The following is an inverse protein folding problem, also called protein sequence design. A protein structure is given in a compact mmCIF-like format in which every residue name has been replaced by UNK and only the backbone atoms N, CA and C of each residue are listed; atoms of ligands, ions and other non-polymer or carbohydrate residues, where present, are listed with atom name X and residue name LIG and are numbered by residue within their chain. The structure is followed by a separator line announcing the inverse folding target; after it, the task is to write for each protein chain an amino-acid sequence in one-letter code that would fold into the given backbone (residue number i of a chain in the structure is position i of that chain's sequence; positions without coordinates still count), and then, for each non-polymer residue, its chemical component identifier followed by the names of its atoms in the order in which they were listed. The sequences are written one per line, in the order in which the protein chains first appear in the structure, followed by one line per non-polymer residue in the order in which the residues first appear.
data_IF_683281627949
#
_entry.id   IF_683281627949
#
_cell.length_a   1.000
_cell.length_b   1.000
_cell.length_c   1.000
_cell.angle_alpha   90.00
_cell.angle_beta   90.00
_cell.angle_gamma   90.00
#
_symmetry.space_group_name_H-M   'P 1'
#
loop_
_entity.id
_entity.type
_entity.pdbx_description
1 polymer ?
#
# COMPACT_ATOMS: atom_id res chain seq x y z
N UNK A 1 -3.70 9.19 -5.96
CA UNK A 1 -3.00 7.86 -5.32
C UNK A 1 -3.51 6.50 -5.69
N UNK A 2 -2.76 5.36 -5.49
CA UNK A 2 -3.00 4.24 -5.91
C UNK A 2 -2.65 2.98 -5.79
N UNK A 3 -2.88 1.54 -5.39
CA UNK A 3 -2.10 0.69 -5.05
C UNK A 3 -2.77 0.06 -6.36
N UNK A 4 -1.06 -0.86 -6.80
CA UNK A 4 -1.28 -1.96 -7.81
C UNK A 4 -0.95 -3.17 -7.24
N UNK A 5 -1.88 -3.94 -7.27
CA UNK A 5 -2.14 -5.34 -6.93
C UNK A 5 -0.65 -5.91 -8.19
N UNK A 6 0.30 -7.01 -7.54
CA UNK A 6 1.45 -7.87 -8.51
C UNK A 6 0.70 -8.98 -8.38
N UNK A 7 0.64 -9.37 -6.97
CA UNK A 7 -0.08 -10.61 -6.58
C UNK A 7 -0.92 -10.90 -5.20
N UNK A 8 -1.71 -11.55 -5.61
CA UNK A 8 -3.09 -11.54 -4.83
C UNK A 8 -3.40 -13.09 -4.56
N UNK A 9 -2.86 -14.06 -4.49
CA UNK A 9 -2.42 -15.80 -4.38
C UNK A 9 -1.94 -16.31 -3.00
N UNK A 10 -2.39 -16.62 -2.22
CA UNK A 10 -1.67 -17.36 -0.75
C UNK A 10 -1.21 -18.43 -0.71
N UNK A 11 -0.09 -18.81 -0.44
CA UNK A 11 0.84 -19.87 0.13
C UNK A 11 2.05 -19.73 -1.11
N UNK A 12 1.19 -20.11 -2.52
CA UNK A 12 2.01 -20.54 -3.99
C UNK A 12 1.21 -19.24 -4.89
N UNK A 13 2.07 -19.45 -6.21
CA UNK A 13 1.27 -18.88 -7.23
C UNK A 13 0.38 -20.16 -8.16
N UNK A 14 -0.38 -18.91 -8.36
CA UNK A 14 -1.61 -19.85 -9.49
C UNK A 14 -1.52 -19.66 -10.90
N UNK A 15 -1.91 -20.16 -11.66
CA UNK A 15 -2.18 -19.82 -13.68
C UNK A 15 -2.79 -18.06 -13.15
N UNK A 16 -3.37 -17.66 -12.60
CA UNK A 16 -3.73 -16.07 -12.41
C UNK A 16 -3.56 -15.45 -11.42
N UNK A 17 -3.06 -15.83 -10.41
CA UNK A 17 -2.31 -15.32 -9.36
C UNK A 17 -0.98 -15.40 -9.08
N UNK A 18 -0.27 -14.47 -8.85
CA UNK A 18 1.19 -14.20 -8.00
C UNK A 18 1.21 -14.10 -6.45
N UNK A 19 1.86 -14.59 -5.41
CA UNK A 19 2.24 -14.50 -4.55
C UNK A 19 2.08 -13.14 -4.40
N UNK A 20 1.98 -12.67 -2.45
CA UNK A 20 1.89 -11.36 -2.24
C UNK A 20 2.69 -10.70 -2.58
N UNK A 21 2.38 -9.65 -3.25
CA UNK A 21 2.77 -8.24 -3.72
C UNK A 21 2.07 -7.15 -3.91
N UNK A 22 2.42 -5.69 -3.69
CA UNK A 22 1.61 -4.63 -3.58
C UNK A 22 2.15 -3.34 -3.70
N UNK A 23 2.02 -2.05 -4.84
CA UNK A 23 2.74 -1.51 -5.40
C UNK A 23 2.04 -0.06 -4.67
N UNK A 24 2.48 0.41 -3.86
CA UNK A 24 2.14 1.87 -3.34
C UNK A 24 2.67 3.12 -4.29
N UNK A 25 1.50 3.73 -5.42
CA UNK A 25 2.08 4.88 -6.16
C UNK A 25 2.16 5.96 -5.45
N UNK A 26 3.31 6.98 -5.11
CA UNK A 26 3.26 8.21 -4.91
C UNK A 26 3.35 9.30 -6.34
N UNK A 27 2.24 10.02 -6.83
CA UNK A 27 2.70 10.36 -8.38
C UNK A 27 3.26 11.46 -8.07
N UNK A 28 2.56 12.56 -6.67
CA UNK A 28 3.63 13.79 -6.89
C UNK A 28 5.01 13.84 -6.71
N UNK A 29 5.38 12.40 -6.34
CA UNK A 29 7.28 12.34 -6.06
C UNK A 29 7.56 11.41 -7.06
N UNK A 30 7.12 10.59 -8.04
CA UNK A 30 7.24 9.94 -8.91
C UNK A 30 8.05 8.72 -8.12
N UNK A 31 7.97 8.40 -7.18
CA UNK A 31 8.60 7.42 -5.64
C UNK A 31 7.31 5.67 -5.94
N UNK A 32 7.97 4.94 -5.49
CA UNK A 32 6.66 3.45 -5.42
C UNK A 32 7.80 3.32 -3.95
N UNK A 33 6.44 2.50 -3.08
CA UNK A 33 6.67 1.93 -2.22
C UNK A 33 5.97 0.38 -2.31
N UNK A 34 6.79 -0.73 -2.00
CA UNK A 34 6.67 -1.69 -2.50
C UNK A 34 6.06 -2.90 -0.65
N UNK A 35 4.64 -3.35 -0.32
CA UNK A 35 4.24 -3.93 0.58
C UNK A 35 4.58 -5.15 -0.02
N UNK A 36 5.21 -6.43 0.47
CA UNK A 36 5.05 -7.86 0.58
C UNK A 36 5.93 -7.89 -1.12
N UNK A 37 6.86 -8.99 -1.10
CA UNK A 37 7.71 -9.31 -2.16
C UNK A 37 8.00 -10.67 -2.24
N UNK A 38 6.76 -11.03 -2.74
CA UNK A 38 6.61 -12.54 -2.93
C UNK A 38 7.55 -13.40 -4.43
N UNK A 39 7.32 -13.95 -4.44
CA UNK A 39 8.28 -15.04 -5.57
C UNK A 39 7.40 -14.49 -6.90
N UNK A 40 8.61 -14.10 -8.31
CA UNK A 40 8.43 -13.52 -8.96
C UNK A 40 7.76 -11.89 -9.29
N UNK A 41 8.05 -11.07 -8.07
CA UNK A 41 7.34 -9.73 -8.09
C UNK A 41 8.41 -9.30 -9.04
N UNK A 42 9.74 -9.10 -9.34
CA UNK A 42 9.93 -8.47 -10.25
C UNK A 42 9.45 -8.57 -11.79
N UNK A 43 8.80 -10.22 -11.99
CA UNK A 43 8.59 -10.18 -13.49
C UNK A 43 6.98 -9.81 -13.13
N UNK A 44 6.22 -9.27 -11.94
CA UNK A 44 4.97 -8.66 -12.23
C UNK A 44 4.93 -7.04 -12.77
N UNK A 45 6.16 -6.85 -11.99
CA UNK A 45 6.47 -5.17 -12.06
C UNK A 45 7.20 -5.01 -13.94
N UNK A 46 7.78 -6.16 -14.36
CA UNK A 46 8.19 -5.86 -15.70
C UNK A 46 6.89 -6.24 -16.54
N UNK A 47 5.78 -6.95 -16.28
CA UNK A 47 4.60 -7.50 -17.15
C UNK A 47 3.58 -6.11 -17.34
N UNK A 48 3.43 -5.22 -16.09
CA UNK A 48 2.61 -4.18 -15.66
C UNK A 48 3.28 -2.80 -15.83
N UNK A 49 4.40 -2.70 -16.38
CA UNK A 49 5.50 -1.71 -16.94
C UNK A 49 5.59 -0.75 -15.86
N UNK A 50 6.21 -1.27 -13.94
CA UNK A 50 6.30 -0.84 -13.05
C UNK A 50 7.76 -0.61 -12.96
N UNK A 51 8.72 0.02 -12.68
CA UNK A 51 10.00 0.71 -13.01
C UNK A 51 10.79 0.29 -11.27
N UNK A 52 10.71 -0.93 -11.19
CA UNK A 52 11.09 -1.29 -9.78
C UNK A 52 12.53 0.27 -9.40
N UNK A 53 13.56 0.57 -9.99
CA UNK A 53 14.42 2.13 -10.12
C UNK A 53 13.52 2.93 -8.64
N UNK A 54 12.20 3.00 -9.46
CA UNK A 54 11.56 3.98 -8.43
C UNK A 54 11.37 3.06 -6.80
N UNK A 55 11.20 2.25 -6.78
CA UNK A 55 11.00 1.69 -5.34
C UNK A 55 12.09 2.39 -4.11
N UNK A 56 11.82 2.79 -3.39
CA UNK A 56 12.59 3.39 -2.40
C UNK A 56 12.34 2.56 -1.35
N UNK A 57 11.01 2.20 -0.87
CA UNK A 57 11.09 1.68 0.44
C UNK A 57 10.06 -0.26 -0.20
N UNK A 58 10.67 -0.66 0.73
CA UNK A 58 9.90 -1.82 0.94
C UNK A 58 9.24 -2.74 2.13
N UNK A 59 8.43 -2.52 2.60
CA UNK A 59 7.51 -3.01 4.06
C UNK A 59 7.32 -4.64 3.98
N UNK A 60 7.77 -5.38 4.63
CA UNK A 60 7.76 -6.91 4.67
C UNK A 60 6.68 -7.10 6.00
N UNK A 61 4.88 -7.64 5.34
CA UNK A 61 4.31 -7.61 6.68
C UNK A 61 5.35 -9.32 7.45
N UNK A 62 5.51 -10.37 7.11
CA UNK A 62 6.00 -11.24 7.78
C UNK A 62 6.46 -12.09 7.08
N UNK A 63 7.76 -13.04 7.53
CA UNK A 63 8.76 -13.97 6.89
C UNK A 63 8.25 -14.78 6.32
N UNK A 64 7.26 -15.08 5.54
CA UNK A 64 6.68 -16.37 5.02
C UNK A 64 7.14 -15.72 3.85
N UNK A 65 7.48 -17.33 2.88
CA UNK A 65 7.95 -17.35 1.84
C UNK A 65 7.70 -16.82 0.97
N UNK A 66 5.90 -16.70 0.57
CA UNK A 66 5.34 -16.16 -0.18
C UNK A 66 5.23 -14.71 0.27
N UNK A 67 5.80 -13.88 1.02
CA UNK A 67 6.01 -12.78 1.40
C UNK A 67 7.32 -11.83 0.88
N UNK A 68 8.16 -12.98 1.22
CA UNK A 68 9.33 -12.39 0.90
C UNK A 68 10.57 -13.01 -0.43
N UNK A 69 10.19 -14.11 -0.94
CA UNK A 69 11.25 -15.21 -1.52
C UNK A 69 11.79 -14.02 -3.03
N UNK A 70 10.71 -13.38 -3.30
CA UNK A 70 11.29 -12.48 -4.30
C UNK A 70 12.04 -11.40 -3.85
N UNK A 71 12.26 -10.88 -2.54
CA UNK A 71 13.39 -10.25 -2.07
C UNK A 71 14.89 -10.27 -2.36
N UNK A 72 15.46 -11.10 -1.97
CA UNK A 72 16.91 -11.37 -2.89
C UNK A 72 16.64 -11.00 -4.41
N UNK A 73 16.26 -11.76 -5.46
CA UNK A 73 15.77 -11.39 -6.86
C UNK A 73 15.82 -9.93 -7.43
N UNK A 74 14.82 -9.22 -6.43
CA UNK A 74 14.82 -7.69 -6.28
C UNK A 74 15.32 -6.80 -6.18
N UNK A 75 16.19 -7.30 -5.04
CA UNK A 75 17.67 -6.46 -4.25
C UNK A 75 18.54 -6.73 -5.49
N UNK A 76 18.99 -7.61 -6.04
CA UNK A 76 19.83 -8.08 -6.64
C UNK A 76 20.05 -7.49 -8.27
N UNK A 77 18.88 -7.35 -8.48
CA UNK A 77 18.45 -6.84 -10.10
C UNK A 77 18.38 -4.73 -10.21
N UNK A 78 18.11 -4.68 -8.65
CA UNK A 78 17.98 -3.33 -9.18
C UNK A 78 19.32 -2.91 -8.90
N UNK A 79 20.32 -3.43 -8.46
CA UNK A 79 21.72 -2.97 -8.35
C UNK A 79 22.30 -3.23 -9.85
N UNK A 80 22.08 -3.66 -10.66
CA UNK A 80 22.50 -3.57 -11.63
C UNK A 80 21.84 -2.71 -13.05
N UNK A 81 20.66 -1.78 -12.51
CA UNK A 81 20.23 -0.44 -12.98
C UNK A 81 20.24 0.40 -12.79
N UNK A 82 20.21 0.90 -11.43
CA UNK A 82 20.63 2.26 -10.83
C UNK A 82 21.83 2.46 -9.47
N UNK A 83 22.82 2.35 -10.19
CA UNK A 83 23.80 2.98 -8.90
C UNK A 83 23.85 4.01 -8.54
N UNK A 84 23.03 4.26 -6.75
CA UNK A 84 22.98 5.72 -6.30
C UNK A 84 21.40 5.84 -5.31
N UNK A 85 20.62 5.52 -5.65
CA UNK A 85 19.50 5.61 -4.84
C UNK A 85 19.11 4.74 -3.95
N UNK A 86 18.87 5.19 -2.88
CA UNK A 86 18.72 4.45 -1.39
C UNK A 86 17.69 3.69 -1.56
N UNK A 87 17.88 2.42 -0.81
CA UNK A 87 16.52 1.80 -0.63
C UNK A 87 16.25 1.41 0.96
N UNK A 88 15.33 1.27 1.54
CA UNK A 88 15.03 0.94 2.70
C UNK A 88 14.17 0.07 3.01
N UNK A 89 14.19 -1.10 3.86
CA UNK A 89 13.58 -2.63 3.84
C UNK A 89 13.33 -2.17 5.22
N UNK A 90 11.84 -2.26 5.62
CA UNK A 90 11.05 -2.43 7.03
C UNK A 90 10.32 -3.59 7.28
N UNK A 91 10.77 -4.71 8.10
CA UNK A 91 9.60 -5.67 8.44
C UNK A 91 10.31 -6.37 9.45
N UNK A 92 9.21 -7.27 10.06
CA UNK A 92 9.57 -8.07 11.53
C UNK A 92 11.16 -8.58 11.84
N UNK A 93 11.75 -9.15 12.55
CA UNK A 93 12.85 -9.74 13.12
C UNK A 93 13.15 -10.68 12.72
N UNK A 94 14.15 -10.74 12.12
CA UNK A 94 14.79 -12.04 11.09
C UNK A 94 15.33 -11.52 9.49
N UNK A 95 14.34 -10.39 9.03
CA UNK A 95 14.41 -9.71 7.77
C UNK A 95 15.74 -9.16 7.16
N UNK A 96 16.76 -8.79 8.50
CA UNK A 96 18.00 -8.20 8.21
C UNK A 96 19.19 -9.52 7.99
N UNK A 97 18.88 -10.87 9.12
CA UNK A 97 19.64 -11.92 8.50
C UNK A 97 19.08 -12.41 7.43
N UNK A 98 18.15 -13.03 6.99
CA UNK A 98 17.58 -12.95 5.57
C UNK A 98 18.26 -12.22 4.65
N UNK A 99 18.27 -10.89 4.48
CA UNK A 99 18.61 -10.18 3.59
C UNK A 99 20.45 -10.46 3.44
N UNK A 100 21.29 -10.28 4.69
CA UNK A 100 22.26 -10.48 4.40
C UNK A 100 22.99 -11.83 4.63
N UNK A 101 22.33 -13.10 4.98
CA UNK A 101 22.77 -13.95 4.69
C UNK A 101 22.27 -14.50 2.96
N UNK A 102 21.23 -13.99 2.39
CA UNK A 102 21.08 -14.29 1.19
C UNK A 102 22.18 -13.51 0.04
N UNK A 103 22.27 -12.35 0.26
CA UNK A 103 23.40 -11.57 -0.55
C UNK A 103 24.88 -11.73 -0.27
N UNK A 104 25.42 -12.26 1.12
CA UNK A 104 26.08 -13.20 0.99
C UNK A 104 26.49 -14.50 0.26
N UNK A 105 25.71 -15.29 0.35
CA UNK A 105 25.86 -16.47 0.17
C UNK A 105 25.37 -16.44 -1.70
N UNK A 106 24.96 -15.67 -2.12
CA UNK A 106 24.66 -15.37 -3.17
C UNK A 106 26.12 -14.62 -4.51
N UNK A 107 26.75 -14.14 -3.42
CA UNK A 107 27.53 -13.34 -3.70
C UNK A 107 27.31 -11.99 -4.54
N UNK A 108 26.54 -11.63 -4.17
CA UNK A 108 25.56 -10.29 -4.63
C UNK A 108 26.18 -9.24 -4.57
N UNK A 109 26.66 -8.30 -5.21
CA UNK A 109 26.86 -6.99 -5.16
C UNK A 109 26.06 -5.60 -5.13
N UNK A 110 25.79 -4.85 -4.02
CA UNK A 110 24.74 -3.87 -4.02
C UNK A 110 25.47 -2.82 -4.51
N UNK A 111 24.67 -2.18 -5.04
CA UNK A 111 25.64 -0.81 -5.70
C UNK A 111 24.88 0.45 -5.06
N UNK A 112 24.64 0.52 -4.66
CA UNK A 112 23.30 1.86 -3.56
C UNK A 112 23.31 1.44 -2.08
N UNK A 113 23.21 2.72 -1.51
CA UNK A 113 22.61 2.28 0.00
C UNK A 113 21.64 1.41 0.20
N UNK A 114 21.42 0.43 0.89
CA UNK A 114 20.39 -0.43 1.79
C UNK A 114 20.47 -0.52 2.63
N UNK A 115 19.75 -0.33 3.51
CA UNK A 115 19.07 0.15 4.58
C UNK A 115 18.17 -1.26 5.03
N UNK A 116 18.05 -1.37 5.99
CA UNK A 116 16.90 -2.68 6.85
C UNK A 116 16.34 -2.65 8.26
N UNK A 117 15.63 -2.17 8.18
CA UNK A 117 15.21 -2.04 9.73
C UNK A 117 13.98 -2.73 10.27
N UNK A 118 14.68 -3.47 11.20
CA UNK A 118 13.45 -4.44 11.78
C UNK A 118 12.69 -3.84 13.03
N UNK A 119 11.02 -3.89 12.73
CA UNK A 119 10.21 -3.62 13.31
C UNK A 119 10.23 -4.17 14.65
N UNK A 120 9.80 -3.40 15.75
CA UNK A 120 8.87 -4.01 17.06
C UNK A 120 7.68 -4.34 17.02
N UNK A 121 6.94 -4.42 18.33
CA UNK A 121 5.32 -4.74 18.62
C UNK A 121 4.92 -3.77 17.72
N UNK A 122 4.62 -2.58 17.56
CA UNK A 122 3.72 -1.57 16.86
C UNK A 122 4.43 -0.35 17.38
N UNK A 123 4.17 0.33 16.91
CA UNK A 123 4.81 1.93 16.58
C UNK A 123 4.26 2.79 15.18
N UNK A 124 5.21 3.65 14.93
CA UNK A 124 5.51 4.76 14.08
C UNK A 124 7.17 3.90 13.08
N UNK A 125 6.86 3.92 11.63
CA UNK A 125 7.64 3.71 10.93
C UNK A 125 8.78 5.06 10.86
N UNK A 126 10.27 4.64 10.59
CA UNK A 126 11.08 6.02 11.12
C UNK A 126 11.61 6.43 9.74
N UNK A 127 10.36 7.38 9.03
CA UNK A 127 10.93 7.88 7.52
C UNK A 127 11.53 8.77 7.41
N UNK A 128 12.47 9.28 6.82
CA UNK A 128 13.18 10.66 6.76
C UNK A 128 12.45 12.20 6.77
N UNK A 129 12.29 12.65 7.52
CA UNK A 129 11.98 13.96 8.10
C UNK A 129 11.30 15.06 6.91
N UNK A 130 11.96 14.83 5.98
CA UNK A 130 11.39 15.46 4.57
C UNK A 130 10.06 14.60 3.86
N UNK A 131 9.48 13.82 5.13
CA UNK A 131 8.24 12.93 4.36
C UNK A 131 6.57 13.31 4.89
N UNK A 132 6.31 13.54 4.19
CA UNK A 132 4.48 14.28 4.14
C UNK A 132 3.27 13.10 4.56
N UNK A 133 3.88 12.05 4.93
CA UNK A 133 3.73 10.62 5.26
C UNK A 133 4.01 10.00 6.73
N UNK A 134 2.99 9.93 7.46
CA UNK A 134 3.09 8.48 8.41
C UNK A 134 2.27 7.15 8.07
N UNK A 135 3.57 6.69 8.33
CA UNK A 135 3.28 5.05 8.55
C UNK A 135 3.60 4.49 9.85
N UNK A 136 2.29 4.28 10.21
CA UNK A 136 1.70 3.33 11.67
C UNK A 136 1.75 2.10 11.25
N UNK A 137 2.36 0.92 12.20
CA UNK A 137 2.16 -0.38 12.03
C UNK A 137 1.71 -1.00 13.34
N UNK A 138 1.31 -2.10 13.40
CA UNK A 138 0.74 -3.23 14.55
C UNK A 138 0.78 -4.41 14.08
N UNK A 139 0.62 -5.23 15.65
CA UNK A 139 1.10 -6.92 14.93
C UNK A 139 0.15 -7.29 15.12
N UNK A 140 -0.46 -8.14 14.23
CA UNK A 140 -1.53 -9.26 13.59
C UNK A 140 -1.71 -10.69 14.87
N UNK A 141 -2.30 -11.04 14.41
CA UNK A 141 -2.51 -12.57 14.87
C UNK A 141 -2.41 -13.70 14.03
N UNK A 142 -0.91 -14.34 13.51
CA UNK A 142 -0.62 -15.38 12.87
C UNK A 142 0.56 -15.72 13.39
N UNK A 143 0.92 -17.10 12.71
CA UNK A 143 1.68 -18.29 12.67
C UNK A 143 2.99 -17.78 13.21
N UNK A 144 3.39 -16.84 12.36
CA UNK A 144 4.53 -15.53 12.83
C UNK A 144 4.53 -14.15 13.13
N UNK A 145 5.51 -13.49 13.55
CA UNK A 145 5.00 -12.30 13.12
C UNK A 145 4.43 -11.29 12.55
N UNK A 146 3.84 -11.11 12.44
CA UNK A 146 2.71 -10.49 11.19
C UNK A 146 2.58 -8.67 11.54
N UNK A 147 2.24 -7.89 10.17
CA UNK A 147 2.18 -6.62 10.82
C UNK A 147 1.02 -6.19 9.63
N UNK A 148 -0.21 -5.18 10.31
CA UNK A 148 -0.51 -4.18 8.92
C UNK A 148 -0.13 -2.70 9.43
N UNK A 149 -0.05 -2.08 8.00
CA UNK A 149 0.60 -0.70 7.95
C UNK A 149 -0.18 0.31 7.54
N UNK A 150 -0.25 1.26 8.32
CA UNK A 150 -1.43 2.13 8.13
C UNK A 150 -0.44 3.50 7.52
N UNK A 151 -0.99 3.92 6.11
CA UNK A 151 0.16 5.26 5.58
C UNK A 151 -1.29 6.47 6.05
N UNK A 152 -0.82 7.24 6.16
CA UNK A 152 -1.75 8.69 6.36
C UNK A 152 -0.68 9.69 5.63
N UNK A 153 -1.54 10.29 4.21
CA UNK A 153 -0.70 11.30 4.12
C UNK A 153 -1.12 12.48 4.62
N UNK A 154 0.00 13.58 4.48
CA UNK A 154 -0.19 14.72 4.98
C UNK A 154 -1.92 15.39 4.45
N UNK A 155 -2.21 16.24 5.01
CA UNK A 155 -3.52 17.35 4.81
C UNK A 155 -3.09 18.06 2.85
N UNK A 156 -3.81 17.95 2.34
CA UNK A 156 -3.76 18.49 0.69
C UNK A 156 -4.59 20.22 0.39
N UNK A 157 -3.78 20.99 0.09
CA UNK A 157 -4.10 22.34 -0.08
C UNK A 157 -5.83 22.13 -0.50
N UNK A 158 -6.35 22.93 -0.40
CA UNK A 158 -7.60 22.61 -0.28
C UNK A 158 -8.19 23.14 -2.41
N UNK A 159 -9.46 22.74 -2.85
CA UNK A 159 -9.70 22.98 -3.81
C UNK A 159 -9.33 24.88 -4.22
N UNK A 160 -8.69 24.89 -5.42
CA UNK A 160 -8.92 26.13 -6.15
C UNK A 160 -10.09 26.72 -6.76
N UNK A 161 -10.22 28.40 -6.19
CA UNK A 161 -11.24 28.37 -6.59
C UNK A 161 -11.53 29.28 -7.85
N UNK A 162 -11.63 28.66 -9.06
CA UNK A 162 -11.13 28.62 -10.39
C UNK A 162 -11.88 30.14 -11.10
N UNK A 163 -13.46 29.87 -10.92
CA UNK A 163 -14.51 30.76 -11.11
C UNK A 163 -13.98 31.94 -10.86
N UNK A 164 -13.94 31.93 -9.02
CA UNK A 164 -13.06 33.03 -8.65
C UNK A 164 -12.08 33.75 -8.99
N UNK A 165 -11.27 33.50 -9.87
CA UNK A 165 -10.28 33.96 -10.07
C UNK A 165 -10.19 34.51 -11.80
N UNK A 166 -11.03 33.52 -12.00
CA UNK A 166 -10.98 34.09 -13.32
C UNK A 166 -12.29 35.54 -13.94
N UNK A 167 -12.92 35.14 -12.69
CA UNK A 167 -13.56 37.01 -12.07
C UNK A 167 -12.64 38.20 -11.80
N UNK A 168 -11.70 37.69 -11.34
CA UNK A 168 -10.61 38.66 -10.87
C UNK A 168 -9.67 39.47 -12.34
N UNK A 169 -9.90 38.56 -13.63
CA UNK A 169 -9.30 38.64 -14.98
C UNK A 169 -8.36 38.06 -14.83
N UNK A 170 -7.84 36.79 -14.00
CA UNK A 170 -6.78 35.96 -13.97
C UNK A 170 -6.96 34.73 -14.56
N UNK A 171 -6.56 34.75 -15.70
CA UNK A 171 -6.10 33.51 -17.01
C UNK A 171 -5.50 32.16 -16.01
N UNK A 172 -6.13 31.15 -16.13
CA UNK A 172 -4.97 29.61 -16.28
C UNK A 172 -3.82 29.89 -16.58
N UNK A 173 -3.06 29.59 -15.67
CA UNK A 173 -1.32 29.27 -15.82
C UNK A 173 -0.76 28.99 -14.22
N UNK A 174 0.80 29.85 -14.64
CA UNK A 174 1.57 28.69 -13.33
C UNK A 174 0.95 29.66 -12.32
N UNK A 175 0.36 31.06 -12.48
CA UNK A 175 -0.02 31.49 -11.02
C UNK A 175 -1.50 30.74 -9.77
N UNK A 176 -1.91 29.82 -11.04
CA UNK A 176 -3.00 29.00 -10.62
C UNK A 176 -1.76 28.24 -9.26
N UNK A 177 -0.83 27.62 -9.45
CA UNK A 177 0.24 26.75 -8.86
C UNK A 177 0.53 27.06 -7.70
N UNK A 178 1.24 28.52 -7.52
CA UNK A 178 1.36 29.02 -6.60
C UNK A 178 0.56 29.63 -5.64
N UNK A 179 -0.46 30.32 -6.15
CA UNK A 179 -1.96 30.58 -5.20
C UNK A 179 -2.37 28.72 -4.35
N UNK A 180 -2.13 27.74 -5.09
CA UNK A 180 -2.87 26.31 -5.08
C UNK A 180 -1.36 26.20 -3.72
N UNK A 181 0.26 26.32 -3.79
CA UNK A 181 0.54 26.02 -2.43
C UNK A 181 0.73 27.17 -1.54
N UNK A 182 -0.10 28.08 -1.75
CA UNK A 182 -0.64 29.30 -0.57
C UNK A 182 0.44 30.35 -0.62
N UNK A 183 1.18 30.40 -2.08
CA UNK A 183 2.23 31.65 -2.20
C UNK A 183 1.17 32.79 -2.86
N UNK A 184 0.83 34.12 -2.08
CA UNK A 184 0.37 34.97 -2.84
C UNK A 184 0.75 35.96 -4.01
N UNK A 185 0.27 36.47 -4.64
CA UNK A 185 0.62 36.59 -6.11
C UNK A 185 0.29 38.21 -6.18
N UNK A 186 1.36 38.81 -7.09
CA UNK A 186 0.57 40.12 -7.57
C UNK A 186 0.18 40.07 -9.31
N UNK A 187 -0.20 40.95 -9.30
CA UNK A 187 -0.70 41.16 -10.79
C UNK A 187 -0.16 42.11 -11.31
N UNK A 188 -0.26 42.03 -12.80
CA UNK A 188 0.64 43.62 -13.25
C UNK A 188 0.03 45.22 -13.10
N UNK A 189 -1.07 44.85 -12.55
CA UNK A 189 -2.04 46.26 -12.15
C UNK A 189 -1.67 46.26 -10.90
N UNK A 190 -0.89 45.76 -9.95
CA UNK A 190 -0.18 46.05 -8.60
C UNK A 190 -1.18 45.13 -7.77
N UNK A 191 -1.97 44.60 -8.11
CA UNK A 191 -3.62 43.91 -7.18
C UNK A 191 -2.05 42.94 -6.83
N UNK A 192 -2.43 42.71 -5.48
CA UNK A 192 -2.18 41.25 -4.74
C UNK A 192 -3.71 40.52 -4.00
N UNK A 193 -3.18 39.17 -4.93
CA UNK A 193 -4.60 38.03 -4.62
C UNK A 193 -3.52 36.97 -3.37
N UNK A 194 -4.65 37.23 -2.37
CA UNK A 194 -3.70 36.38 -1.67
C UNK A 194 -4.41 35.04 -1.97
N UNK A 195 -3.22 33.91 -1.46
CA UNK A 195 -3.77 32.45 -1.63
C UNK A 195 -5.08 32.27 -0.89
N UNK A 196 -5.10 32.49 0.46
CA UNK A 196 -6.30 32.20 1.27
C UNK A 196 -7.41 32.46 0.98
N UNK A 197 -7.61 33.43 -0.10
CA UNK A 197 -8.90 34.05 -0.33
C UNK A 197 -9.49 33.15 -1.93
N UNK A 198 -8.97 32.73 -2.26
CA UNK A 198 -8.76 31.76 -3.36
C UNK A 198 -8.84 30.43 -3.70
N UNK A 199 -7.78 29.50 -2.43
CA UNK A 199 -8.02 28.14 -2.05
C UNK A 199 -8.93 27.79 -0.83
N UNK A 200 -9.62 26.66 -1.35
CA UNK A 200 -10.88 26.08 -0.31
C UNK A 200 -9.87 25.57 1.30
N UNK A 201 -10.59 24.82 2.01
CA UNK A 201 -10.03 24.65 3.07
C UNK A 201 -8.98 23.34 2.74
N UNK A 202 -8.02 22.63 3.71
CA UNK A 202 -7.28 22.00 3.14
C UNK A 202 -7.61 20.60 3.49
N UNK A 203 -7.94 19.23 2.76
CA UNK A 203 -8.32 18.18 2.37
C UNK A 203 -7.30 17.45 3.38
N UNK A 204 -8.36 16.44 3.97
CA UNK A 204 -7.46 15.26 4.33
C UNK A 204 -6.80 14.50 3.72
N UNK A 205 -5.67 14.41 3.63
CA UNK A 205 -4.59 13.39 2.81
C UNK A 205 -5.41 11.94 2.95
N UNK A 206 -4.89 10.93 1.81
CA UNK A 206 -5.71 9.78 1.85
C UNK A 206 -4.95 8.88 3.02
N UNK A 207 -5.83 8.10 3.58
CA UNK A 207 -5.45 7.13 4.88
C UNK A 207 -6.14 6.01 4.46
N UNK A 208 -4.63 5.14 3.92
CA UNK A 208 -4.84 3.79 3.82
C UNK A 208 -4.26 2.30 5.07
N UNK A 209 -4.71 1.47 4.90
CA UNK A 209 -4.32 0.07 5.63
C UNK A 209 -4.30 -1.02 4.82
N UNK A 210 -3.28 -1.40 4.81
CA UNK A 210 -3.09 -2.99 4.58
C UNK A 210 -2.27 -3.76 5.61
N UNK A 211 -3.31 -5.11 5.76
CA UNK A 211 -3.26 -6.04 6.39
C UNK A 211 -2.38 -6.88 5.93
N UNK A 212 -1.05 -7.42 6.30
CA UNK A 212 -1.02 -8.95 6.46
C UNK A 212 -1.59 -9.96 7.09
N UNK A 213 -1.06 -11.02 6.78
CA UNK A 213 -1.50 -12.25 7.08
C UNK A 213 -1.89 -12.80 8.84
N UNK A 214 -3.54 -12.67 8.73
CA UNK A 214 -3.82 -12.59 10.00
C UNK A 214 -4.98 -13.50 10.31
N UNK A 215 -5.59 -14.36 11.32
CA UNK A 215 -7.18 -14.39 11.33
C UNK A 215 -7.86 -13.22 11.92
N UNK A 216 -8.98 -13.72 11.97
CA UNK A 216 -9.75 -12.56 12.68
C UNK A 216 -10.16 -12.40 14.08
N UNK A 217 -9.55 -10.54 14.51
CA UNK A 217 -9.55 -10.50 15.65
C UNK A 217 -10.13 -9.00 15.18
N UNK A 218 -11.61 -8.82 16.39
CA UNK A 218 -12.25 -7.94 16.26
C UNK A 218 -11.84 -6.28 17.15
N UNK A 219 -10.28 -6.30 17.32
CA UNK A 219 -9.58 -5.67 18.05
C UNK A 219 -8.88 -4.66 17.00
N UNK A 220 -8.82 -5.58 15.84
CA UNK A 220 -7.80 -4.59 14.09
C UNK A 220 -8.80 -3.45 13.83
N UNK A 221 -9.67 -3.65 14.39
CA UNK A 221 -10.51 -2.58 13.98
C UNK A 221 -10.29 -1.28 14.43
N UNK A 222 -10.02 -1.00 15.59
CA UNK A 222 -9.46 0.15 15.96
C UNK A 222 -8.14 0.80 15.46
N UNK A 223 -7.61 -0.16 14.94
CA UNK A 223 -6.34 0.19 13.78
C UNK A 223 -6.38 0.86 12.42
N UNK A 224 -7.65 0.50 12.03
CA UNK A 224 -8.15 0.74 10.66
C UNK A 224 -9.44 2.00 10.80
N UNK A 225 -9.47 2.25 12.27
CA UNK A 225 -10.75 3.09 11.86
C UNK A 225 -10.71 4.78 11.31
N UNK A 226 -11.61 4.28 10.35
CA UNK A 226 -12.24 5.73 9.00
C UNK A 226 -10.99 5.68 8.25
N UNK A 227 -10.26 4.62 8.15
CA UNK A 227 -9.49 4.38 6.74
C UNK A 227 -10.22 4.82 5.46
N UNK A 228 -9.41 5.43 4.65
CA UNK A 228 -10.27 5.58 3.09
C UNK A 228 -9.97 4.68 2.14
N UNK A 229 -9.15 3.54 2.12
CA UNK A 229 -9.60 2.10 1.42
C UNK A 229 -8.67 0.97 2.97
N UNK A 230 -9.28 0.38 2.94
CA UNK A 230 -8.49 -1.32 3.84
C UNK A 230 -8.28 -2.38 2.97
N UNK A 231 -7.16 -2.56 2.99
CA UNK A 231 -6.77 -3.97 2.12
C UNK A 231 -6.37 -5.13 3.41
N UNK A 232 -6.97 -6.31 2.76
CA UNK A 232 -7.45 -6.98 3.68
C UNK A 232 -7.03 -8.52 3.24
N UNK A 233 -6.25 -9.48 3.73
CA UNK A 233 -6.28 -10.48 3.38
C UNK A 233 -7.44 -11.54 3.68
N UNK A 234 -7.89 -12.33 2.28
CA UNK A 234 -9.12 -13.23 2.28
C UNK A 234 -8.72 -14.90 1.69
N UNK A 235 -8.22 -15.47 2.58
CA UNK A 235 -7.45 -16.79 2.31
C UNK A 235 -8.58 -18.04 2.00
N UNK A 236 -9.77 -17.88 2.52
CA UNK A 236 -10.81 -18.35 3.06
C UNK A 236 -12.29 -18.06 2.52
N UNK A 237 -13.09 -18.85 2.00
CA UNK A 237 -14.60 -18.52 1.97
C UNK A 237 -15.44 -18.59 3.06
N UNK A 238 -16.22 -18.75 3.31
CA UNK A 238 -17.14 -18.33 4.54
C UNK A 238 -17.79 -19.60 4.99
N UNK A 239 -17.31 -20.53 4.55
CA UNK A 239 -17.62 -22.04 4.59
C UNK A 239 -16.46 -22.73 4.96
N UNK A 240 -15.39 -21.60 5.26
CA UNK A 240 -14.46 -22.77 6.35
C UNK A 240 -13.65 -21.81 7.27
N UNK A 241 -14.48 -21.38 8.15
CA UNK A 241 -13.95 -20.43 9.40
C UNK A 241 -13.17 -21.33 10.38
N UNK A 242 -13.07 -22.34 10.56
CA UNK A 242 -12.31 -23.54 11.34
C UNK A 242 -11.24 -23.41 10.93
N UNK A 243 -11.47 -23.46 9.39
CA UNK A 243 -10.14 -23.21 9.14
C UNK A 243 -9.31 -21.95 8.91
N UNK A 244 -9.56 -20.88 8.87
CA UNK A 244 -9.07 -20.05 8.90
C UNK A 244 -8.51 -19.14 10.11
N UNK A 245 -9.39 -19.60 11.10
CA UNK A 245 -9.01 -20.13 12.69
C UNK A 245 -8.16 -20.90 13.24
N UNK A 246 -7.78 -21.77 12.46
CA UNK A 246 -6.75 -22.84 12.46
C UNK A 246 -5.39 -22.50 12.12
N UNK A 247 -5.11 -21.90 11.05
CA UNK A 247 -4.02 -21.75 10.14
C UNK A 247 -3.90 -19.91 10.14
N UNK A 248 -4.26 -19.27 10.83
CA UNK A 248 -4.31 -17.80 11.45
C UNK A 248 -4.58 -17.29 10.19
N UNK A 249 -5.63 -17.53 9.32
CA UNK A 249 -6.19 -17.05 8.34
C UNK A 249 -7.67 -16.12 8.79
N UNK A 250 -7.66 -15.18 7.69
CA UNK A 250 -9.85 -14.35 7.86
C UNK A 250 -10.12 -15.60 6.56
N UNK A 251 -11.75 -15.04 6.72
CA UNK A 251 -12.47 -15.53 5.54
C UNK A 251 -12.60 -14.09 5.37
N UNK A 252 -13.22 -14.42 4.17
CA UNK A 252 -13.61 -13.22 3.06
C UNK A 252 -15.23 -12.34 3.82
N UNK A 253 -15.84 -13.03 4.63
CA UNK A 253 -16.76 -12.22 5.31
C UNK A 253 -16.73 -11.84 6.84
N UNK A 254 -15.10 -12.08 7.50
CA UNK A 254 -14.63 -11.80 8.25
C UNK A 254 -14.08 -10.52 8.38
N UNK A 255 -13.26 -10.28 7.01
CA UNK A 255 -12.64 -8.96 6.11
C UNK A 255 -13.69 -8.50 6.20
N UNK A 256 -14.81 -8.38 5.39
CA UNK A 256 -15.97 -7.75 5.50
C UNK A 256 -16.54 -7.52 7.00
N UNK A 257 -16.92 -7.87 7.67
CA UNK A 257 -17.08 -7.35 8.81
C UNK A 257 -16.02 -6.55 9.56
N UNK A 258 -14.79 -6.87 10.02
CA UNK A 258 -13.97 -6.24 9.90
C UNK A 258 -14.11 -4.41 9.56
N UNK A 259 -14.03 -4.49 8.29
CA UNK A 259 -14.45 -3.66 7.41
C UNK A 259 -15.89 -2.31 8.05
N UNK A 260 -16.42 -3.34 8.39
CA UNK A 260 -17.50 -2.66 8.64
C UNK A 260 -17.87 -1.95 9.89
N UNK A 261 -16.94 -2.46 10.97
CA UNK A 261 -16.89 -2.18 12.22
C UNK A 261 -15.85 -0.92 12.11
N UNK A 262 -15.14 -0.83 11.53
CA UNK A 262 -13.80 -0.05 11.32
C UNK A 262 -14.56 1.29 10.49
N UNK A 263 -15.34 1.71 10.21
CA UNK A 263 -15.83 2.27 9.63
C UNK A 263 -15.52 2.69 8.09
N UNK A 264 -14.52 1.95 7.54
CA UNK A 264 -13.71 2.36 6.54
C UNK A 264 -14.46 2.58 5.09
N UNK A 265 -14.21 3.38 4.45
CA UNK A 265 -14.62 3.99 3.00
C UNK A 265 -15.06 2.83 1.90
N UNK A 266 -13.84 1.87 1.64
CA UNK A 266 -13.56 1.01 0.93
C UNK A 266 -12.54 -0.42 1.25
N UNK A 267 -13.36 -1.79 1.34
CA UNK A 267 -12.38 -3.24 1.39
C UNK A 267 -11.51 -3.60 -0.33
N UNK A 268 -10.75 -3.45 0.07
CA UNK A 268 -10.35 -4.78 -1.29
C UNK A 268 -9.71 -6.07 -0.45
N UNK A 269 -10.30 -7.39 -0.90
CA UNK A 269 -9.84 -7.96 -0.61
C UNK A 269 -8.92 -8.96 -1.69
N UNK A 270 -7.69 -9.44 -1.09
CA UNK A 270 -6.64 -10.22 -1.49
C UNK A 270 -6.15 -11.27 -0.81
N UNK A 271 -4.92 -11.90 -1.06
CA UNK A 271 -3.72 -13.41 -0.88
C UNK A 271 -5.51 -14.32 -0.63
N UNK A 272 -5.75 -14.85 -1.70
CA UNK A 272 -6.93 -15.78 -2.11
C UNK A 272 -5.97 -17.21 -2.31
N UNK A 273 -6.62 -18.30 -1.50
CA UNK A 273 -6.68 -19.89 -1.53
C UNK A 273 -6.94 -19.80 -3.46
N UNK A 274 -5.82 -20.83 -3.81
CA UNK A 274 -5.92 -21.49 -4.92
C UNK A 274 -7.33 -22.21 -5.39
N UNK A 275 -8.23 -22.52 -4.11
CA UNK A 275 -9.02 -23.01 -4.60
C UNK A 275 -10.64 -22.28 -4.91
N UNK A 276 -9.87 -20.99 -5.11
CA UNK A 276 -10.83 -19.71 -5.60
C UNK A 276 -10.50 -19.36 -6.85
N UNK A 277 -9.17 -19.82 -8.12
CA UNK A 277 -8.86 -19.27 -8.62
C UNK A 277 -10.23 -19.73 -10.01
N UNK A 278 -11.39 -19.38 -9.16
CA UNK A 278 -12.08 -19.03 -10.93
C UNK A 278 -12.66 -18.15 -10.88
N UNK A 279 -13.36 -17.49 -11.90
CA UNK A 279 -14.15 -16.27 -11.67
C UNK A 279 -15.84 -16.54 -11.15
N UNK A 280 -16.70 -17.52 -11.06
CA UNK A 280 -17.60 -18.25 -10.35
C UNK A 280 -17.27 -17.82 -8.71
N UNK A 281 -16.06 -18.69 -8.52
CA UNK A 281 -16.25 -18.66 -7.28
C UNK A 281 -15.48 -17.44 -6.82
N UNK A 282 -15.12 -16.91 -7.16
CA UNK A 282 -14.93 -15.15 -6.72
C UNK A 282 -15.73 -14.28 -6.90
N UNK A 283 -16.99 -14.81 -7.83
CA UNK A 283 -18.16 -13.72 -7.87
C UNK A 283 -18.77 -13.93 -6.60
N UNK A 284 -18.96 -15.42 -6.23
CA UNK A 284 -19.69 -16.17 -4.86
C UNK A 284 -19.15 -15.56 -3.70
N UNK A 285 -17.77 -14.83 -3.62
CA UNK A 285 -16.64 -14.69 -2.38
C UNK A 285 -17.05 -13.50 -2.41
N UNK A 286 -17.10 -12.66 -3.38
CA UNK A 286 -17.57 -10.99 -3.76
C UNK A 286 -18.88 -10.57 -2.80
N UNK A 287 -19.90 -11.45 -3.77
CA UNK A 287 -21.07 -11.61 -2.99
C UNK A 287 -21.47 -12.11 -1.69
N UNK A 288 -20.92 -12.36 -0.49
CA UNK A 288 -21.06 -12.90 0.29
C UNK A 288 -20.33 -11.93 1.14
N UNK A 289 -18.95 -11.11 0.92
CA UNK A 289 -18.15 -9.79 1.21
C UNK A 289 -19.67 -8.86 1.45
N UNK A 290 -20.02 -8.55 0.09
CA UNK A 290 -20.88 -7.10 -0.08
C UNK A 290 -22.24 -6.89 0.61
N UNK A 291 -22.47 -8.35 0.43
CA UNK A 291 -23.79 -8.80 1.80
C UNK A 291 -23.21 -7.92 3.16
N UNK A 292 -22.65 -7.64 3.59
CA UNK A 292 -21.61 -7.17 4.99
C UNK A 292 -21.23 -5.76 4.43
N UNK A 293 -20.36 -5.81 3.93
CA UNK A 293 -20.20 -4.58 3.54
C UNK A 293 -19.97 -3.85 1.64
N UNK A 294 -20.76 -3.79 1.68
CA UNK A 294 -21.22 -3.19 0.17
C UNK A 294 -19.85 -2.72 -0.86
N UNK A 295 -19.51 -2.10 -0.14
CA UNK A 295 -18.00 -1.32 -0.76
C UNK A 295 -16.86 -1.89 -0.88
N UNK A 296 -17.15 -3.36 -1.02
CA UNK A 296 -16.11 -4.44 -1.21
C UNK A 296 -15.70 -4.72 -2.75
N UNK A 297 -14.25 -4.91 -3.20
CA UNK A 297 -14.03 -5.19 -4.54
C UNK A 297 -12.62 -6.25 -4.00
N UNK A 298 -12.57 -7.57 -5.26
CA UNK A 298 -11.63 -8.07 -5.04
C UNK A 298 -10.00 -7.70 -5.77
N UNK A 299 -9.00 -8.14 -5.49
CA UNK A 299 -7.65 -7.59 -5.90
C UNK A 299 -7.46 -8.84 -7.39
N UNK A 300 -7.18 -7.89 -7.86
CA UNK A 300 -6.40 -9.17 -9.26
C UNK A 300 -5.05 -8.73 -9.73
N UNK A 301 -4.29 -9.85 -9.89
CA UNK A 301 -2.92 -8.98 -10.56
C UNK A 301 -2.85 -8.60 -11.44
N UNK A 302 -2.03 -7.43 -11.73
CA UNK A 302 -2.09 -6.22 -12.44
C UNK A 302 -3.25 -5.45 -12.13
N UNK A 303 -3.95 -5.21 -11.59
CA UNK A 303 -5.46 -4.30 -11.31
C UNK A 303 -5.04 -3.11 -10.37
N UNK A 304 -5.16 -1.62 -10.92
CA UNK A 304 -4.57 -0.61 -9.84
C UNK A 304 -6.42 0.12 -9.66
N UNK A 305 -6.22 -0.07 -7.96
CA UNK A 305 -7.13 0.66 -7.42
C UNK A 305 -6.61 1.63 -6.86
N UNK A 306 -7.33 3.36 -7.49
CA UNK A 306 -7.57 4.56 -6.99
C UNK A 306 -7.99 4.84 -5.44
N UNK A 307 -8.14 5.72 -4.85
CA UNK A 307 -8.19 6.59 -3.76
C UNK A 307 -9.14 7.92 -4.18
#
# INVERSE_FOLDING_TARGET
MCLTFLGTGSGTPTRTRNTAATIYARPDRSEFWLFDCGEATQHQMLRHGINMNKVSRVFITHMHGDHTFGLPGFISSRAFRTPGDPLTIYGPPGIAEFVSVTLNTSASHIRYPLEVVELDHAGEVPLSQDDTVTVRYTTLDHGVQSYAYRITEAEQPGELQVDKLIDHGVQPGPCYGQLKRGEDITLDNGTVLRSADFVGPPQPGPDIVLFGDTRFVPGHADFAAGADLMVHEATYGPEYPDKAQKYFHSTTTQAAELARQARVKKLVLTHFSARYDTDEKLAELLAGAQAIFPHTVLAADGATIGL
#
